data_IF_125227798365
#
_entry.id   IF_125227798365
#
_cell.length_a   1.000
_cell.length_b   1.000
_cell.length_c   1.000
_cell.angle_alpha   90.00
_cell.angle_beta   90.00
_cell.angle_gamma   90.00
#
_symmetry.space_group_name_H-M   'P 1'
#
loop_
_entity.id
_entity.type
_entity.pdbx_description
1 polymer ?
#
# COMPACT_ATOMS: atom_id res chain seq x y z
N UNK A 1 -19.62 -10.06 -19.42
CA UNK A 1 -18.10 -9.97 -18.07
C UNK A 1 -16.69 -8.87 -19.18
N UNK A 2 -16.38 -8.04 -18.69
CA UNK A 2 -15.16 -7.39 -19.16
C UNK A 2 -14.08 -8.24 -19.70
N UNK A 3 -13.40 -8.43 -20.44
CA UNK A 3 -12.15 -9.03 -20.76
C UNK A 3 -10.99 -8.88 -19.48
N UNK A 4 -10.49 -9.94 -19.22
CA UNK A 4 -9.63 -9.80 -17.84
C UNK A 4 -8.46 -9.58 -18.53
N UNK A 5 -7.53 -8.59 -17.57
CA UNK A 5 -6.55 -7.75 -18.09
C UNK A 5 -5.21 -8.54 -18.02
N UNK A 6 -4.33 -8.38 -19.04
CA UNK A 6 -2.97 -9.05 -18.94
C UNK A 6 -2.16 -8.00 -18.73
N UNK A 7 -1.65 -8.79 -17.29
CA UNK A 7 -0.28 -7.55 -16.56
C UNK A 7 0.87 -7.63 -17.48
N UNK A 8 1.34 -6.40 -18.01
CA UNK A 8 2.22 -5.40 -18.45
C UNK A 8 3.45 -4.57 -17.67
N UNK A 9 3.91 -4.87 -17.05
CA UNK A 9 4.87 -3.44 -15.98
C UNK A 9 6.00 -3.73 -15.41
N UNK A 10 6.79 -2.81 -16.22
CA UNK A 10 8.14 -2.53 -15.86
C UNK A 10 9.01 -1.66 -15.11
N UNK A 11 8.01 -0.40 -14.92
CA UNK A 11 8.73 0.88 -14.44
C UNK A 11 7.54 1.40 -13.73
N UNK A 12 7.64 2.32 -12.90
CA UNK A 12 6.60 3.02 -12.20
C UNK A 12 5.93 4.19 -13.04
N UNK A 13 7.10 5.03 -14.08
CA UNK A 13 6.69 5.60 -15.26
C UNK A 13 6.23 5.05 -16.29
N UNK A 14 6.29 4.17 -16.21
CA UNK A 14 5.37 3.87 -17.65
C UNK A 14 3.43 4.04 -17.37
N UNK A 15 3.45 4.04 -18.97
CA UNK A 15 2.19 4.53 -19.21
C UNK A 15 1.06 3.52 -18.38
N UNK A 16 0.37 3.82 -17.57
CA UNK A 16 -0.63 3.32 -17.12
C UNK A 16 -1.85 3.19 -17.80
N UNK A 17 -2.41 2.16 -17.67
CA UNK A 17 -3.86 1.98 -18.82
C UNK A 17 -4.93 1.28 -18.21
N UNK A 18 -4.43 0.76 -16.85
CA UNK A 18 -5.24 -0.23 -16.20
C UNK A 18 -4.81 -0.19 -14.62
N UNK A 19 -5.87 -0.03 -13.93
CA UNK A 19 -5.39 0.02 -12.44
C UNK A 19 -6.29 -0.29 -11.09
N UNK A 20 -6.01 -1.28 -10.13
CA UNK A 20 -6.89 -1.52 -9.14
C UNK A 20 -6.54 -0.61 -8.10
N UNK A 21 -7.75 0.05 -7.51
CA UNK A 21 -7.78 0.81 -6.79
C UNK A 21 -8.59 -0.02 -5.32
N UNK A 22 -8.31 0.71 -4.19
CA UNK A 22 -8.66 -0.09 -2.96
C UNK A 22 -10.02 0.48 -2.53
N UNK A 23 -10.46 -0.16 -1.53
CA UNK A 23 -11.97 0.54 -0.96
C UNK A 23 -12.47 0.42 0.05
N UNK A 24 -13.03 1.53 0.68
CA UNK A 24 -13.22 1.87 2.07
C UNK A 24 -14.47 0.46 2.35
N UNK A 25 -14.08 0.96 3.78
CA UNK A 25 -15.66 -0.28 3.97
C UNK A 25 -17.13 0.46 4.05
N UNK A 26 -18.24 0.08 4.15
CA UNK A 26 -19.05 0.62 4.59
C UNK A 26 -19.37 1.28 5.57
N UNK A 27 -20.26 2.43 5.75
CA UNK A 27 -20.39 3.52 7.33
C UNK A 27 -21.16 1.95 7.97
N UNK A 28 -22.30 1.30 7.70
CA UNK A 28 -22.82 0.13 8.66
C UNK A 28 -21.62 -0.50 9.69
N UNK A 29 -20.55 -0.47 9.36
CA UNK A 29 -19.67 -1.28 9.84
C UNK A 29 -19.58 -0.75 11.23
N UNK A 30 -20.13 0.32 11.75
CA UNK A 30 -19.92 0.99 13.14
C UNK A 30 -21.58 1.76 13.65
N UNK A 31 -22.34 0.44 13.23
CA UNK A 31 -23.80 0.35 13.48
C UNK A 31 -24.03 -0.46 14.53
N UNK A 32 -22.98 -1.02 15.47
CA UNK A 32 -22.87 -1.64 16.85
C UNK A 32 -22.38 -0.60 18.09
N UNK A 33 -21.86 0.69 17.17
CA UNK A 33 -21.28 1.84 18.50
C UNK A 33 -23.15 2.41 18.99
N UNK A 34 -22.98 2.63 20.19
CA UNK A 34 -24.06 3.35 20.94
C UNK A 34 -23.74 4.61 21.05
N UNK A 35 -22.75 4.90 21.12
CA UNK A 35 -22.33 6.25 21.60
C UNK A 35 -22.37 7.46 20.89
N UNK A 36 -22.77 8.07 20.45
CA UNK A 36 -22.62 8.87 19.10
C UNK A 36 -21.74 9.58 19.24
N UNK A 37 -21.28 10.23 19.96
CA UNK A 37 -19.79 10.97 20.28
C UNK A 37 -18.27 9.92 19.90
N UNK A 38 -18.84 8.41 19.50
CA UNK A 38 -17.82 7.32 18.75
C UNK A 38 -18.51 6.87 17.31
N UNK A 39 -19.23 7.04 17.51
CA UNK A 39 -19.93 6.62 16.26
C UNK A 39 -20.15 7.41 15.02
N UNK A 40 -20.34 8.82 15.26
CA UNK A 40 -20.35 9.63 14.62
C UNK A 40 -19.44 10.19 13.55
N UNK A 41 -17.74 10.42 14.41
CA UNK A 41 -16.60 10.50 14.05
C UNK A 41 -16.12 8.73 13.54
N UNK A 42 -16.16 7.67 13.75
CA UNK A 42 -15.89 6.78 13.09
C UNK A 42 -16.65 6.57 11.33
N UNK A 43 -18.17 6.87 11.71
CA UNK A 43 -18.49 6.63 10.43
C UNK A 43 -18.17 7.99 9.38
N UNK A 44 -17.96 9.40 9.79
CA UNK A 44 -17.76 10.00 8.67
C UNK A 44 -16.26 9.35 8.47
N UNK A 45 -15.42 8.98 9.33
CA UNK A 45 -14.13 8.78 8.53
C UNK A 45 -14.48 7.97 7.27
N UNK A 46 -15.16 6.79 7.20
CA UNK A 46 -15.44 5.89 6.52
C UNK A 46 -16.12 6.96 4.94
N UNK A 47 -17.30 7.44 5.45
CA UNK A 47 -17.75 7.79 3.87
C UNK A 47 -16.72 9.04 3.83
N UNK A 48 -15.99 9.42 4.29
CA UNK A 48 -14.69 11.13 3.26
C UNK A 48 -13.88 9.76 2.94
N UNK A 49 -13.52 8.79 3.19
CA UNK A 49 -12.87 7.24 2.86
C UNK A 49 -13.35 7.14 1.41
N UNK A 50 -14.52 7.16 1.46
CA UNK A 50 -15.10 6.70 -0.03
C UNK A 50 -15.70 7.52 -1.34
N UNK A 51 -15.39 9.18 -0.57
CA UNK A 51 -15.41 9.89 -1.18
C UNK A 51 -14.15 10.42 -1.86
N UNK A 52 -13.13 10.34 -0.97
CA UNK A 52 -11.96 10.21 -1.77
C UNK A 52 -11.84 9.56 -2.92
N UNK A 53 -12.07 7.73 -2.39
CA UNK A 53 -11.65 6.77 -3.38
C UNK A 53 -12.36 6.62 -4.72
N UNK A 54 -13.78 7.43 -4.77
CA UNK A 54 -14.36 7.89 -5.38
C UNK A 54 -14.10 9.32 -6.57
N UNK A 55 -13.04 10.09 -5.94
CA UNK A 55 -12.64 11.15 -6.70
C UNK A 55 -10.99 10.28 -7.45
N UNK A 56 -10.57 9.61 -6.09
CA UNK A 56 -9.43 9.22 -7.13
C UNK A 56 -9.57 8.88 -8.47
N UNK A 57 -10.98 7.87 -8.30
CA UNK A 57 -11.51 6.83 -9.31
C UNK A 57 -11.66 8.16 -10.60
N UNK A 58 -12.49 8.88 -10.21
CA UNK A 58 -12.86 9.96 -11.08
C UNK A 58 -11.59 10.70 -12.06
N UNK A 59 -10.66 11.19 -11.43
CA UNK A 59 -9.54 11.55 -11.71
C UNK A 59 -8.78 10.60 -13.08
N UNK A 60 -8.30 9.34 -12.40
CA UNK A 60 -7.89 8.44 -13.01
C UNK A 60 -8.39 8.19 -14.63
N UNK A 61 -10.06 7.65 -14.23
CA UNK A 61 -10.75 7.46 -15.46
C UNK A 61 -10.68 8.74 -16.09
N UNK A 62 -10.50 10.20 -15.78
CA UNK A 62 -10.52 11.06 -16.80
C UNK A 62 -9.16 11.55 -17.27
N UNK A 63 -8.30 10.66 -16.97
CA UNK A 63 -7.10 10.60 -17.38
C UNK A 63 -6.65 9.31 -18.59
N UNK A 64 -8.12 8.59 -18.97
CA UNK A 64 -7.42 7.65 -19.59
C UNK A 64 -7.46 6.09 -18.85
N UNK A 65 -7.43 6.40 -17.73
CA UNK A 65 -6.86 4.76 -17.38
C UNK A 65 -8.43 4.41 -17.15
N UNK A 66 -8.09 2.53 -17.24
CA UNK A 66 -9.17 2.05 -16.93
C UNK A 66 -9.50 1.38 -15.32
N UNK A 67 -10.16 2.12 -14.42
CA UNK A 67 -10.06 1.76 -12.54
C UNK A 67 -10.92 0.94 -12.27
N UNK A 68 -10.48 -0.22 -11.62
CA UNK A 68 -11.04 -1.16 -11.28
C UNK A 68 -10.92 -1.11 -9.82
N UNK A 69 -12.48 -0.72 -9.27
CA UNK A 69 -13.14 -0.99 -7.56
C UNK A 69 -13.85 -1.54 -7.32
N UNK A 70 -13.23 -2.88 -6.38
CA UNK A 70 -14.66 -3.52 -5.35
C UNK A 70 -15.33 -2.66 -5.05
N UNK A 71 -16.76 -3.53 -4.98
CA UNK A 71 -17.71 -2.92 -3.65
C UNK A 71 -17.45 -2.25 -2.51
N UNK A 72 -17.68 -1.25 -1.61
CA UNK A 72 -17.59 -1.58 -0.12
C UNK A 72 -17.80 -2.65 0.53
N UNK A 73 -16.81 -3.15 1.31
CA UNK A 73 -16.87 -4.31 2.39
C UNK A 73 -18.32 -4.15 3.01
N UNK A 74 -19.07 -4.88 3.28
CA UNK A 74 -20.03 -4.97 4.57
C UNK A 74 -19.48 -5.49 5.55
N UNK A 75 -20.08 -5.43 7.13
CA UNK A 75 -19.94 -5.48 8.05
C UNK A 75 -20.02 -7.21 8.11
N UNK A 76 -20.50 -8.18 7.55
CA UNK A 76 -20.31 -9.75 7.65
C UNK A 76 -19.29 -10.47 6.75
N UNK A 77 -18.79 -9.08 5.64
CA UNK A 77 -17.80 -9.91 5.02
C UNK A 77 -16.40 -9.22 5.98
N UNK A 78 -16.27 -8.71 6.85
CA UNK A 78 -15.01 -7.96 7.60
C UNK A 78 -14.85 -8.26 9.13
N UNK A 79 -15.90 -8.69 9.58
CA UNK A 79 -16.14 -8.82 10.74
C UNK A 79 -15.93 -10.53 11.17
N UNK A 80 -15.65 -10.87 12.72
CA UNK A 80 -15.11 -12.19 12.75
C UNK A 80 -16.80 -11.88 13.25
N UNK A 81 -16.86 -13.82 14.09
CA UNK A 81 -17.70 -13.86 14.91
C UNK A 81 -18.24 -13.50 15.73
N UNK A 82 -17.56 -12.70 16.41
CA UNK A 82 -17.70 -11.60 17.93
C UNK A 82 -17.82 -9.89 17.57
N UNK A 83 -17.23 -9.56 16.08
CA UNK A 83 -17.82 -8.22 15.36
C UNK A 83 -16.77 -7.68 15.91
N UNK A 84 -15.37 -7.83 16.47
CA UNK A 84 -14.49 -7.27 17.33
C UNK A 84 -13.32 -6.75 15.93
N UNK A 85 -12.48 -7.81 15.23
CA UNK A 85 -11.84 -7.86 14.47
C UNK A 85 -12.17 -7.53 12.87
N UNK A 86 -11.05 -6.62 12.47
CA UNK A 86 -11.63 -5.83 10.94
C UNK A 86 -10.48 -6.73 10.18
N UNK A 87 -10.19 -7.41 9.61
CA UNK A 87 -9.30 -8.13 8.66
C UNK A 87 -8.99 -7.16 7.83
N UNK A 88 -7.75 -7.29 7.15
CA UNK A 88 -7.38 -6.29 6.20
C UNK A 88 -7.98 -5.57 5.38
N UNK A 89 -8.36 -4.44 5.90
CA UNK A 89 -8.94 -3.50 5.02
C UNK A 89 -8.38 -2.92 3.49
N UNK A 90 -9.41 -3.44 2.39
CA UNK A 90 -9.22 -3.46 0.84
C UNK A 90 -8.64 -2.26 0.41
N UNK A 91 -8.01 -1.17 1.02
CA UNK A 91 -7.49 0.17 0.81
C UNK A 91 -6.19 0.42 -0.04
N UNK A 92 -5.17 -0.87 0.24
CA UNK A 92 -3.82 -0.77 -0.39
C UNK A 92 -3.40 -1.91 -0.83
N UNK A 93 -4.15 -2.19 -2.39
CA UNK A 93 -3.37 -3.46 -3.22
C UNK A 93 -2.26 -3.33 -3.07
N UNK A 94 -1.75 -2.47 -3.16
CA UNK A 94 -0.12 -2.22 -3.31
C UNK A 94 0.68 -2.78 -2.08
N UNK A 95 0.05 -2.89 -1.02
CA UNK A 95 0.56 -3.75 0.30
C UNK A 95 0.00 -5.55 0.00
N UNK A 96 -0.33 -5.95 -0.89
CA UNK A 96 -0.63 -7.41 -0.89
C UNK A 96 -0.02 -7.62 -2.22
N UNK A 97 -0.38 -6.72 -3.64
CA UNK A 97 0.21 -7.26 -4.57
C UNK A 97 1.32 -6.82 -5.21
N UNK A 98 2.09 -7.45 -6.02
CA UNK A 98 3.12 -6.80 -6.81
C UNK A 98 3.19 -7.43 -8.15
N UNK A 99 2.84 -6.07 -9.12
CA UNK A 99 2.85 -6.31 -10.39
C UNK A 99 4.25 -6.21 -10.99
N UNK A 100 4.96 -7.65 -11.57
CA UNK A 100 6.46 -7.00 -12.16
C UNK A 100 6.61 -8.16 -13.19
N UNK A 101 6.79 -7.34 -14.38
CA UNK A 101 6.65 -7.92 -16.00
C UNK A 101 5.39 -7.79 -16.43
N UNK A 102 4.80 -9.38 -16.84
CA UNK A 102 3.44 -9.96 -16.74
C UNK A 102 2.73 -10.88 -15.76
N UNK A 103 3.79 -10.54 -14.53
CA UNK A 103 3.10 -10.80 -13.60
C UNK A 103 2.61 -10.37 -12.18
N UNK A 104 1.29 -10.90 -11.73
CA UNK A 104 0.59 -10.14 -10.44
C UNK A 104 0.81 -11.68 -9.30
N UNK A 105 1.94 -10.83 -8.71
CA UNK A 105 1.95 -11.66 -7.88
C UNK A 105 1.07 -11.27 -6.25
N UNK A 106 -0.03 -12.28 -5.99
CA UNK A 106 -0.43 -12.15 -4.63
C UNK A 106 -0.19 -13.08 -3.85
N UNK A 107 -0.08 -12.52 -2.69
CA UNK A 107 0.20 -13.11 -1.20
C UNK A 107 -1.43 -13.46 -1.05
N UNK A 108 -1.61 -14.89 0.27
CA UNK A 108 -3.16 -15.31 0.62
C UNK A 108 -3.71 -13.79 1.34
N UNK A 109 -4.73 -13.05 0.96
CA UNK A 109 -5.45 -12.34 1.56
C UNK A 109 -6.61 -12.24 2.89
N UNK A 110 -6.36 -13.39 2.90
CA UNK A 110 -7.84 -14.04 3.58
C UNK A 110 -9.64 -13.38 2.75
N UNK A 111 -9.21 -13.54 1.74
CA UNK A 111 -10.24 -13.20 0.61
C UNK A 111 -10.60 -11.69 0.60
N UNK A 112 -10.17 -11.07 1.28
CA UNK A 112 -10.40 -9.95 0.80
C UNK A 112 -9.97 -9.18 -0.33
N UNK A 113 -9.09 -9.33 -0.69
CA UNK A 113 -9.17 -9.24 -2.30
C UNK A 113 -8.85 -10.62 -3.34
N UNK A 114 -10.12 -11.47 -3.44
CA UNK A 114 -10.50 -11.70 -4.02
C UNK A 114 -11.11 -11.91 -5.36
N UNK A 115 -11.20 -10.45 -5.38
CA UNK A 115 -11.75 -9.75 -6.55
C UNK A 115 -10.65 -9.14 -7.58
N UNK A 116 -9.42 -9.28 -7.52
CA UNK A 116 -8.28 -9.52 -8.25
C UNK A 116 -7.93 -10.43 -9.35
N UNK A 117 -8.84 -11.86 -8.53
CA UNK A 117 -8.95 -12.73 -9.90
C UNK A 117 -10.02 -12.34 -10.78
N UNK A 118 -10.91 -12.02 -10.59
CA UNK A 118 -12.26 -11.50 -11.57
C UNK A 118 -11.13 -10.35 -12.58
N UNK A 119 -10.17 -9.47 -12.28
CA UNK A 119 -9.59 -8.75 -13.21
C UNK A 119 -8.87 -9.23 -13.67
N UNK A 120 -7.67 -10.00 -13.12
CA UNK A 120 -6.36 -10.11 -13.90
C UNK A 120 -6.58 -11.63 -14.82
N UNK A 121 -5.84 -11.57 -15.43
CA UNK A 121 -5.85 -12.54 -16.47
C UNK A 121 -5.22 -13.80 -15.88
N UNK A 122 -5.87 -15.14 -15.60
CA UNK A 122 -5.21 -16.47 -15.08
C UNK A 122 -3.68 -16.81 -14.79
N UNK A 123 -3.29 -16.58 -16.38
CA UNK A 123 -1.77 -16.97 -16.72
C UNK A 123 -0.68 -15.85 -16.00
N UNK A 124 -1.58 -14.21 -15.57
CA UNK A 124 -0.82 -13.51 -15.30
C UNK A 124 -0.62 -13.49 -13.28
N UNK A 125 -1.86 -14.08 -12.82
CA UNK A 125 -2.10 -14.11 -11.50
C UNK A 125 -1.13 -15.55 -11.15
N UNK A 126 -0.21 -15.12 -9.94
CA UNK A 126 0.43 -16.15 -9.02
C UNK A 126 0.19 -15.86 -8.03
N UNK A 127 -0.15 -17.14 -7.55
CA UNK A 127 -0.69 -16.66 -5.79
C UNK A 127 0.29 -17.51 -5.21
N UNK A 128 1.28 -16.63 -4.70
CA UNK A 128 2.58 -16.95 -4.06
C UNK A 128 2.41 -18.09 -2.78
N UNK A 129 1.78 -17.96 -1.95
CA UNK A 129 1.51 -18.15 -0.68
C UNK A 129 1.26 -19.99 -0.96
N UNK A 130 0.12 -20.34 -1.83
CA UNK A 130 -0.25 -21.94 -2.30
C UNK A 130 0.81 -22.38 -3.41
N UNK A 131 1.73 -21.34 -3.83
CA UNK A 131 2.87 -22.30 -4.40
C UNK A 131 4.25 -22.73 -3.69
N UNK A 132 4.27 -21.59 -2.51
CA UNK A 132 5.49 -21.98 -1.84
C UNK A 132 4.99 -23.40 -0.63
N UNK A 133 4.35 -23.34 0.22
CA UNK A 133 3.56 -24.04 0.86
C UNK A 133 2.44 -25.06 0.72
N UNK A 134 1.90 -25.15 -0.85
CA UNK A 134 0.75 -25.75 -1.09
C UNK A 134 -0.61 -25.33 -0.86
N UNK A 135 -1.89 -26.01 -1.30
CA UNK A 135 -3.43 -25.48 -1.01
C UNK A 135 -3.22 -25.97 0.57
N UNK A 136 -3.73 -24.84 1.51
CA UNK A 136 -4.57 -24.90 2.54
C UNK A 136 -3.21 -24.97 3.52
N UNK A 137 -1.84 -24.48 3.29
CA UNK A 137 -0.78 -24.06 3.65
C UNK A 137 -1.35 -23.96 5.25
N UNK A 138 -0.52 -23.60 5.76
CA UNK A 138 -0.60 -23.89 7.27
C UNK A 138 -0.61 -21.93 7.65
N UNK A 139 -1.95 -21.40 8.74
CA UNK A 139 -1.86 -20.60 8.99
C UNK A 139 -0.89 -18.90 9.02
N UNK A 140 -0.88 -18.41 8.49
CA UNK A 140 0.39 -17.32 8.36
C UNK A 140 0.84 -16.80 9.39
N UNK A 141 1.57 -17.47 10.78
CA UNK A 141 2.47 -16.90 11.67
C UNK A 141 3.73 -16.28 11.37
N UNK A 142 3.33 -14.63 10.75
CA UNK A 142 4.63 -14.32 10.52
C UNK A 142 4.45 -13.34 9.08
N UNK A 143 4.64 -11.71 9.44
CA UNK A 143 4.61 -11.12 8.20
C UNK A 143 5.86 -11.40 6.56
N UNK A 144 5.34 -12.34 6.11
CA UNK A 144 6.00 -12.31 4.87
C UNK A 144 5.65 -11.88 4.04
N UNK A 145 5.97 -10.71 3.48
CA UNK A 145 5.65 -9.54 2.45
C UNK A 145 5.96 -9.32 1.73
N UNK A 146 5.69 -9.80 0.25
CA UNK A 146 6.45 -9.40 -1.25
C UNK A 146 5.21 -8.45 -1.97
N UNK A 147 5.41 -7.53 -1.58
CA UNK A 147 4.34 -6.84 -2.23
C UNK A 147 4.96 -5.18 -3.27
N UNK A 148 4.08 -4.55 -3.71
CA UNK A 148 4.67 -3.81 -4.45
C UNK A 148 4.80 -2.45 -3.08
N UNK A 149 4.75 -2.37 -2.14
CA UNK A 149 5.20 -1.51 -1.12
C UNK A 149 6.61 -2.15 -0.66
N UNK A 150 6.96 -2.76 -0.68
CA UNK A 150 8.92 -3.63 -0.36
C UNK A 150 9.14 -4.04 -1.50
N UNK A 151 8.91 -3.77 -2.97
CA UNK A 151 9.58 -3.63 -4.34
C UNK A 151 9.50 -2.93 -5.13
N UNK A 152 10.33 -1.76 -5.50
CA UNK A 152 9.94 -0.82 -6.73
C UNK A 152 10.83 -1.61 -7.75
N UNK A 153 10.19 -1.65 -8.66
CA UNK A 153 10.80 -1.98 -10.11
C UNK A 153 11.21 -0.81 -10.96
N UNK A 154 12.06 -1.16 -11.30
CA UNK A 154 12.78 -0.48 -12.86
C UNK A 154 13.26 -1.20 -13.56
N UNK A 155 12.49 -1.44 -14.65
CA UNK A 155 12.84 -2.45 -15.77
C UNK A 155 13.20 -3.37 -15.09
N UNK A 156 15.13 -4.21 -15.08
CA UNK A 156 15.09 -5.53 -15.25
C UNK A 156 15.97 -5.15 -13.54
N UNK A 157 15.81 -4.40 -12.92
CA UNK A 157 16.33 -4.07 -11.68
C UNK A 157 14.79 -3.89 -10.61
N UNK A 158 14.93 -4.06 -9.21
CA UNK A 158 14.12 -4.51 -8.40
C UNK A 158 14.69 -4.48 -7.20
N UNK A 159 14.01 -2.56 -6.53
CA UNK A 159 14.86 -2.44 -5.54
C UNK A 159 13.89 -2.74 -4.27
N UNK A 160 14.63 -3.71 -3.23
CA UNK A 160 13.77 -4.18 -2.32
C UNK A 160 14.46 -4.08 -0.62
N UNK A 161 14.11 -3.71 0.69
CA UNK A 161 14.75 -3.56 1.91
C UNK A 161 15.72 -4.66 1.90
N UNK A 162 17.12 -4.49 2.74
CA UNK A 162 18.12 -5.55 2.90
C UNK A 162 17.42 -5.80 4.30
N UNK A 163 17.18 -7.48 4.57
CA UNK A 163 17.35 -7.83 5.88
C UNK A 163 18.16 -7.17 6.84
N UNK A 164 16.85 -6.52 8.10
CA UNK A 164 18.04 -6.42 8.90
C UNK A 164 17.16 -7.64 9.73
N UNK A 165 18.06 -7.48 11.24
CA UNK A 165 17.22 -8.83 12.39
C UNK A 165 15.83 -8.77 12.56
N UNK A 166 15.24 -7.78 12.28
CA UNK A 166 13.48 -7.52 12.76
C UNK A 166 13.14 -7.32 11.30
N UNK A 167 13.29 -7.27 9.90
CA UNK A 167 12.95 -6.83 8.85
C UNK A 167 12.01 -7.65 8.70
N UNK A 168 10.82 -7.23 7.65
CA UNK A 168 9.84 -8.21 6.92
C UNK A 168 10.16 -9.30 6.12
N UNK A 169 11.41 -8.74 5.15
CA UNK A 169 11.83 -9.33 4.25
C UNK A 169 12.85 -9.91 4.70
N UNK A 170 12.90 -11.63 5.39
CA UNK A 170 14.11 -12.38 5.34
C UNK A 170 14.58 -13.47 4.24
N UNK A 171 15.60 -13.02 3.69
CA UNK A 171 15.83 -14.05 2.28
C UNK A 171 16.39 -15.70 2.69
N UNK A 172 16.22 -15.65 3.59
CA UNK A 172 16.19 -17.36 4.36
C UNK A 172 14.87 -17.57 4.54
N UNK A 173 13.82 -16.82 4.68
CA UNK A 173 12.47 -17.08 4.21
C UNK A 173 12.10 -17.83 2.65
N UNK A 174 11.43 -19.12 3.38
CA UNK A 174 11.16 -20.04 2.15
C UNK A 174 10.50 -19.24 0.82
N UNK A 175 9.62 -18.22 1.44
CA UNK A 175 8.53 -17.41 0.00
C UNK A 175 9.72 -16.28 -0.75
N UNK A 176 10.64 -15.29 -0.23
CA UNK A 176 11.21 -14.87 -0.47
C UNK A 176 12.25 -15.48 -0.91
N UNK A 177 13.07 -16.34 -0.89
CA UNK A 177 13.79 -16.99 -1.19
C UNK A 177 13.48 -17.70 -2.77
N UNK A 178 12.03 -18.34 -2.53
CA UNK A 178 11.79 -18.58 -3.77
C UNK A 178 11.43 -17.54 -4.74
N UNK A 179 11.09 -16.67 -5.08
CA UNK A 179 10.23 -16.01 -5.54
C UNK A 179 11.55 -15.02 -5.85
N UNK A 180 12.87 -14.76 -5.15
CA UNK A 180 13.89 -13.93 -5.52
C UNK A 180 15.23 -14.98 -6.62
N UNK A 181 14.65 -16.15 -6.21
CA UNK A 181 15.45 -17.30 -7.40
C UNK A 181 14.64 -17.16 -8.44
N UNK A 182 13.46 -17.29 -8.67
CA UNK A 182 12.39 -17.35 -9.64
C UNK A 182 12.75 -15.77 -10.45
N UNK A 183 12.78 -14.41 -9.86
CA UNK A 183 13.33 -13.38 -10.53
C UNK A 183 14.25 -13.02 -10.98
N UNK A 184 15.63 -13.80 -10.25
CA UNK A 184 16.90 -14.02 -10.91
C UNK A 184 16.98 -14.60 -12.17
N UNK A 185 16.31 -15.82 -12.05
CA UNK A 185 16.28 -16.86 -13.39
C UNK A 185 15.32 -15.79 -14.53
N UNK A 186 14.80 -15.19 -14.00
CA UNK A 186 13.88 -14.51 -15.34
C UNK A 186 14.77 -13.46 -15.88
N UNK A 187 16.02 -12.74 -14.93
CA UNK A 187 17.01 -11.50 -15.75
C UNK A 187 16.89 -10.41 -15.02
N UNK A 188 15.91 -10.67 -13.55
CA UNK A 188 15.97 -9.55 -12.75
C UNK A 188 17.32 -9.32 -11.71
N UNK A 189 17.69 -7.96 -11.36
CA UNK A 189 18.86 -8.05 -10.52
C UNK A 189 18.28 -7.29 -9.29
N UNK A 190 18.80 -8.01 -8.30
CA UNK A 190 17.86 -7.07 -6.67
C UNK A 190 19.41 -6.29 -6.34
N UNK A 191 18.74 -5.06 -6.40
CA UNK A 191 19.29 -4.12 -5.50
C UNK A 191 19.13 -4.31 -3.51
N UNK A 192 19.62 -4.38 -3.00
CA UNK A 192 18.91 -4.09 -1.64
C UNK A 192 19.11 -2.32 -0.95
N UNK A 193 18.43 -1.82 -0.32
CA UNK A 193 18.35 -1.11 0.67
C UNK A 193 19.02 -1.17 1.86
N UNK A 194 19.38 -0.28 2.44
CA UNK A 194 19.76 -0.51 3.72
C UNK A 194 18.52 -0.18 4.90
N UNK A 195 17.63 0.07 4.43
CA UNK A 195 16.72 0.98 5.13
C UNK A 195 15.51 -0.19 5.21
N UNK A 196 14.63 -0.70 6.42
CA UNK A 196 13.52 -1.91 7.30
C UNK A 196 12.32 -1.20 6.87
N UNK A 197 11.46 -1.89 5.81
CA UNK A 197 10.06 -1.60 5.50
C UNK A 197 9.69 -1.61 4.30
N UNK A 198 9.03 -0.46 3.61
CA UNK A 198 8.30 -0.17 2.41
C UNK A 198 9.28 0.45 2.01
N UNK A 199 9.94 -0.21 0.83
CA UNK A 199 10.31 0.72 -0.11
C UNK A 199 10.04 1.76 -0.82
N UNK A 200 8.69 1.99 -1.00
CA UNK A 200 7.86 2.92 -1.79
C UNK A 200 7.53 3.90 -1.12
N UNK A 201 8.03 4.24 0.72
CA UNK A 201 8.28 4.96 1.57
C UNK A 201 9.83 5.74 1.87
N UNK A 202 10.62 5.30 1.03
CA UNK A 202 12.07 5.17 0.68
C UNK A 202 12.46 6.25 -0.30
N UNK A 203 11.99 5.55 -1.49
CA UNK A 203 12.18 5.65 -2.78
C UNK A 203 11.31 5.89 -4.00
N UNK A 204 11.07 6.90 -4.80
CA UNK A 204 9.58 6.95 -5.69
C UNK A 204 10.21 7.22 -7.23
N UNK A 205 10.14 6.78 -8.36
CA UNK A 205 10.62 6.84 -9.47
C UNK A 205 9.45 7.77 -10.45
N UNK A 206 10.01 8.73 -10.46
CA UNK A 206 9.26 10.47 -11.35
C UNK A 206 8.89 9.90 -12.66
N UNK A 207 9.97 10.08 -13.67
CA UNK A 207 10.29 9.45 -15.41
C UNK A 207 11.52 9.05 -15.48
N UNK A 208 11.48 8.63 -16.25
CA UNK A 208 12.94 8.42 -16.49
C UNK A 208 14.54 9.38 -16.57
N UNK A 209 14.85 9.06 -15.51
CA UNK A 209 16.39 10.05 -14.91
C UNK A 209 16.02 10.70 -14.05
N UNK A 210 14.85 10.80 -13.50
CA UNK A 210 14.50 11.19 -12.30
C UNK A 210 13.76 10.68 -11.08
N UNK A 211 14.40 10.85 -9.89
CA UNK A 211 13.52 9.85 -8.30
C UNK A 211 13.99 11.08 -7.60
N UNK A 212 12.69 10.51 -6.57
CA UNK A 212 12.68 11.13 -5.59
C UNK A 212 13.39 9.83 -4.21
N UNK A 213 13.97 10.12 -3.00
CA UNK A 213 14.54 9.89 -2.48
C UNK A 213 14.72 10.11 -0.83
N UNK A 214 14.33 9.51 0.35
CA UNK A 214 14.15 10.06 1.72
C UNK A 214 15.76 9.32 2.31
N UNK A 215 16.59 10.17 2.72
CA UNK A 215 17.71 9.79 3.46
C UNK A 215 18.77 9.30 2.52
N UNK A 216 19.41 8.75 2.81
CA UNK A 216 21.10 8.12 1.87
C UNK A 216 20.80 6.94 1.08
N UNK A 217 21.36 7.32 -0.09
CA UNK A 217 21.19 5.90 -1.13
C UNK A 217 22.48 5.08 -0.27
N UNK A 218 22.04 4.07 -0.72
CA UNK A 218 22.60 2.79 -0.18
C UNK A 218 23.80 2.98 -1.93
N UNK A 219 25.30 1.56 -1.39
CA UNK A 219 25.93 2.05 -2.77
C UNK A 219 25.82 1.73 -4.18
N UNK A 220 24.80 0.11 -4.20
CA UNK A 220 24.18 -0.35 -5.49
C UNK A 220 22.92 0.68 -6.01
N UNK A 221 22.25 1.14 -4.96
CA UNK A 221 21.58 2.18 -5.65
C UNK A 221 22.32 3.83 -6.08
N UNK A 222 23.32 4.07 -5.50
CA UNK A 222 23.94 5.05 -6.28
C UNK A 222 24.82 4.68 -7.29
N UNK A 223 25.03 3.77 -7.51
CA UNK A 223 25.90 3.06 -9.12
C UNK A 223 24.93 2.71 -9.34
N UNK A 224 23.69 2.31 -9.59
CA UNK A 224 22.56 1.97 -10.64
C UNK A 224 22.07 3.16 -11.33
N UNK A 225 21.95 4.37 -10.17
CA UNK A 225 21.09 5.83 -10.39
C UNK A 225 22.42 6.96 -10.31
N UNK A 226 23.42 6.54 -10.71
CA UNK A 226 24.40 7.77 -10.76
C UNK A 226 24.42 8.70 -12.01
N UNK A 227 23.42 8.39 -12.67
CA UNK A 227 23.21 9.60 -14.07
C UNK A 227 21.86 9.83 -13.77
N UNK A 228 21.38 9.93 -12.50
CA UNK A 228 19.36 9.92 -12.47
C UNK A 228 19.61 11.58 -11.80
N UNK A 229 18.89 12.56 -11.89
CA UNK A 229 18.31 13.48 -11.26
C UNK A 229 18.18 13.06 -9.69
N UNK A 230 18.22 13.41 -8.70
CA UNK A 230 17.65 12.98 -7.27
C UNK A 230 17.24 14.14 -6.66
N UNK A 231 16.07 14.08 -6.40
CA UNK A 231 15.45 15.13 -5.75
C UNK A 231 15.10 14.49 -4.05
N UNK A 232 16.08 15.20 -3.26
CA UNK A 232 16.01 14.59 -1.88
C UNK A 232 15.29 15.39 -0.81
N UNK A 233 14.01 14.51 -0.48
CA UNK A 233 13.28 14.40 0.38
C UNK A 233 14.01 14.41 2.25
N UNK A 234 14.52 15.49 2.37
CA UNK A 234 14.70 15.58 4.18
C UNK A 234 14.10 14.06 5.06
N UNK A 235 15.15 13.60 6.11
CA UNK A 235 15.20 12.70 6.49
C UNK A 235 13.79 12.59 7.22
N UNK A 236 12.49 13.19 7.47
CA UNK A 236 11.72 12.86 7.73
C UNK A 236 10.56 13.36 6.73
N UNK A 237 10.83 13.69 5.50
CA UNK A 237 10.26 13.65 4.45
C UNK A 237 9.81 14.73 3.95
N UNK A 238 9.34 15.78 3.06
CA UNK A 238 9.02 17.04 3.28
C UNK A 238 7.84 17.23 3.59
N UNK A 239 7.30 17.49 5.29
CA UNK A 239 6.85 17.71 5.64
C UNK A 239 6.40 18.96 5.89
N UNK A 240 4.91 19.63 5.36
CA UNK A 240 4.53 20.83 5.13
C UNK A 240 4.65 21.27 6.93
N UNK A 241 4.65 23.02 7.04
CA UNK A 241 4.36 23.57 8.85
C UNK A 241 3.21 22.93 8.79
N UNK A 242 2.11 22.66 7.91
CA UNK A 242 0.96 22.67 8.60
C UNK A 242 1.06 20.96 9.07
N UNK A 243 1.76 20.05 8.74
CA UNK A 243 1.78 18.95 9.19
C UNK A 243 2.42 18.58 10.86
N UNK A 244 3.28 19.95 11.15
CA UNK A 244 3.73 19.46 12.53
C UNK A 244 2.78 19.48 13.37
N UNK A 245 1.27 20.53 13.39
CA UNK A 245 0.55 20.32 14.59
C UNK A 245 -0.45 19.48 14.26
N UNK A 246 -0.91 18.65 13.17
CA UNK A 246 -1.51 17.43 12.75
C UNK A 246 -0.48 16.44 13.27
N UNK A 247 0.50 16.02 13.21
CA UNK A 247 1.32 15.14 14.21
C UNK A 247 1.29 15.21 15.19
N UNK A 248 1.38 16.78 15.95
CA UNK A 248 1.47 16.93 17.23
C UNK A 248 -0.68 16.66 18.29
N UNK A 249 -0.97 16.58 17.64
CA UNK A 249 -2.53 15.83 17.60
C UNK A 249 -2.88 14.62 17.10
N UNK A 250 -2.25 13.98 16.11
CA UNK A 250 -2.06 12.60 16.07
C UNK A 250 -1.44 11.49 16.77
N UNK A 251 -0.37 12.66 17.88
CA UNK A 251 0.24 11.92 19.03
C UNK A 251 -0.56 11.16 20.11
N UNK A 252 -1.65 12.17 20.47
CA UNK A 252 -3.24 12.41 21.48
C UNK A 252 -3.54 10.79 21.28
N UNK A 253 -3.72 10.12 19.84
CA UNK A 253 -3.77 8.71 19.64
C UNK A 253 -2.89 7.95 19.48
N UNK A 254 -1.93 7.93 19.91
CA UNK A 254 -0.61 7.29 20.04
C UNK A 254 -0.18 7.35 18.41
N UNK A 255 -0.13 8.15 17.88
CA UNK A 255 -0.25 7.92 16.55
C UNK A 255 -0.69 7.18 15.33
N UNK A 256 -1.94 6.18 16.08
CA UNK A 256 -2.32 5.15 14.96
C UNK A 256 -3.73 6.02 14.28
N UNK A 257 -4.31 7.13 14.81
CA UNK A 257 -5.31 7.45 13.91
C UNK A 257 -5.45 9.12 14.10
N UNK A 258 -6.14 9.88 13.67
CA UNK A 258 -6.78 11.43 13.57
C UNK A 258 -8.22 11.40 12.93
N UNK A 259 -8.93 12.23 13.35
CA UNK A 259 -10.10 13.21 12.99
C UNK A 259 -10.07 14.60 13.09
N UNK A 260 -9.82 15.48 12.20
CA UNK A 260 -9.76 17.13 12.65
C UNK A 260 -11.14 17.03 13.22
N UNK A 261 -10.90 17.42 14.27
CA UNK A 261 -12.23 18.24 14.85
C UNK A 261 -12.34 17.76 16.72
N UNK A 262 -11.90 16.31 16.98
CA UNK A 262 -11.99 15.48 17.76
C UNK A 262 -10.71 15.40 18.48
N UNK A 263 -10.67 16.71 18.73
CA UNK A 263 -8.85 16.38 19.52
C UNK A 263 -9.54 16.56 21.59
N UNK A 264 -10.51 16.80 21.20
CA UNK A 264 -10.93 17.07 23.07
C UNK A 264 -12.14 15.84 23.05
N UNK A 265 -12.23 14.79 22.36
CA UNK A 265 -13.09 13.64 22.55
C UNK A 265 -12.21 12.61 23.08
N UNK A 266 -12.42 12.82 24.93
CA UNK A 266 -11.64 11.24 25.34
C UNK A 266 -12.38 9.91 25.24
N UNK A 267 -13.56 10.11 24.68
CA UNK A 267 -14.61 8.87 24.90
C UNK A 267 -13.97 8.27 23.35
N UNK A 268 -13.77 9.02 22.12
CA UNK A 268 -13.20 8.35 20.91
C UNK A 268 -11.92 8.13 20.79
N UNK A 269 -11.22 8.77 22.16
CA UNK A 269 -9.62 8.51 22.12
C UNK A 269 -9.37 6.72 22.56
N UNK A 270 -10.51 6.83 23.80
CA UNK A 270 -10.24 5.56 24.36
C UNK A 270 -10.74 4.44 23.54
N UNK A 271 -11.76 4.56 22.64
CA UNK A 271 -12.52 3.42 21.88
C UNK A 271 -11.28 3.33 20.77
N UNK A 272 -10.67 4.90 20.27
CA UNK A 272 -9.77 3.75 19.38
C UNK A 272 -8.32 3.66 20.12
N UNK A 273 -7.83 3.70 21.08
CA UNK A 273 -6.44 3.06 21.91
C UNK A 273 -7.06 1.94 21.93
N UNK A 274 -8.42 1.30 22.67
CA UNK A 274 -8.46 -0.24 22.84
C UNK A 274 -8.99 -0.36 21.68
N UNK A 275 -9.20 -0.18 20.14
CA UNK A 275 -10.17 -0.78 19.22
C UNK A 275 -9.18 -0.96 17.99
N UNK A 276 -7.80 -0.18 18.09
CA UNK A 276 -7.06 0.10 16.80
C UNK A 276 -6.08 -0.90 16.93
N UNK A 277 -6.20 -1.92 17.90
CA UNK A 277 -5.00 -2.72 17.46
C UNK A 277 -5.78 -4.00 16.46
N UNK A 278 -6.90 -4.05 16.69
CA UNK A 278 -7.57 -5.00 15.81
C UNK A 278 -7.97 -4.54 14.21
N UNK A 279 -7.90 -2.57 14.05
CA UNK A 279 -7.98 -1.81 12.75
C UNK A 279 -7.02 -2.11 12.05
N UNK A 280 -6.56 -2.87 11.14
CA UNK A 280 -5.20 -2.73 9.94
C UNK A 280 -5.87 -1.83 9.05
N UNK A 281 -4.87 -0.53 8.70
CA UNK A 281 -5.17 0.04 7.42
C UNK A 281 -5.91 1.27 7.52
N UNK A 282 -7.15 1.69 8.43
CA UNK A 282 -7.46 2.58 8.60
C UNK A 282 -6.49 4.11 9.43
N UNK A 283 -5.41 3.09 10.03
CA UNK A 283 -5.03 3.75 11.39
C UNK A 283 -3.14 4.01 10.96
N UNK A 284 -3.39 3.45 9.70
CA UNK A 284 -1.78 3.54 8.82
C UNK A 284 -1.77 4.73 8.11
N UNK A 285 -2.28 6.18 8.80
CA UNK A 285 -1.71 7.28 7.51
C UNK A 285 -0.08 7.77 7.20
N UNK A 286 -0.06 7.03 6.11
CA UNK A 286 0.89 7.48 5.81
C UNK A 286 1.63 9.06 5.09
N UNK A 287 1.49 9.97 5.95
CA UNK A 287 2.19 11.03 5.57
C UNK A 287 3.38 11.20 4.57
N UNK A 288 3.97 9.99 3.88
CA UNK A 288 4.89 10.04 2.76
C UNK A 288 4.52 10.98 1.58
N UNK A 289 5.08 12.02 1.54
CA UNK A 289 5.43 13.32 0.12
C UNK A 289 5.44 12.17 -0.68
N UNK A 290 6.35 10.83 -0.44
CA UNK A 290 7.07 10.76 -1.31
C UNK A 290 6.29 9.40 -2.45
N UNK A 291 4.70 9.15 -1.84
CA UNK A 291 3.94 7.94 -2.42
C UNK A 291 2.88 8.65 -3.60
N UNK A 292 3.72 8.34 -4.77
CA UNK A 292 3.40 8.60 -6.06
C UNK A 292 2.48 8.02 -6.46
N UNK A 293 1.75 8.03 -7.74
CA UNK A 293 0.79 7.25 -8.55
C UNK A 293 1.81 7.93 -9.84
N UNK A 294 2.51 7.18 -10.81
CA UNK A 294 2.86 7.53 -12.05
C UNK A 294 1.41 6.65 -13.06
N UNK A 295 1.34 7.98 -13.63
CA UNK A 295 0.47 7.91 -15.01
C UNK A 295 1.04 7.55 -16.00
N UNK A 296 2.30 8.46 -16.02
CA UNK A 296 2.77 8.43 -17.62
C UNK A 296 4.52 9.57 -17.11
N UNK A 297 5.44 9.18 -18.20
CA UNK A 297 6.61 9.84 -17.83
C UNK A 297 6.01 11.58 -17.54
N UNK A 298 4.62 12.08 -17.63
CA UNK A 298 4.92 13.10 -17.94
C UNK A 298 3.52 13.77 -16.72
N UNK A 299 3.11 12.31 -16.24
CA UNK A 299 2.12 12.81 -15.25
C UNK A 299 1.91 12.14 -14.10
N UNK A 300 2.00 12.73 -12.42
CA UNK A 300 1.90 11.67 -11.66
C UNK A 300 0.85 12.05 -10.70
N UNK A 301 0.28 11.14 -9.54
CA UNK A 301 -0.44 11.97 -8.59
C UNK A 301 0.35 11.86 -7.46
N UNK A 302 0.27 13.32 -6.75
CA UNK A 302 1.15 12.80 -5.44
C UNK A 302 -0.14 13.51 -4.27
N UNK A 303 0.33 13.59 -2.85
CA UNK A 303 -0.20 14.04 -1.61
C UNK A 303 -0.66 15.43 -2.15
N UNK A 304 -1.86 16.35 -2.02
CA UNK A 304 -1.83 17.69 -1.94
C UNK A 304 -1.54 18.38 -1.01
N UNK A 305 -0.71 18.00 -0.06
CA UNK A 305 0.44 18.20 0.31
C UNK A 305 1.53 18.69 0.24
N UNK A 306 2.11 18.59 -1.70
CA UNK A 306 3.14 18.37 -2.02
C UNK A 306 2.85 19.42 -3.55
N UNK A 307 2.36 20.96 -2.96
CA UNK A 307 2.05 21.96 -3.78
C UNK A 307 3.65 22.82 -4.34
N UNK A 308 4.85 22.59 -3.71
CA UNK A 308 5.69 23.43 -4.26
C UNK A 308 6.39 21.73 -5.01
#
# INVERSE_FOLDING_TARGET
>A
MSEKIKVSTHSPFQKLTAVAIGQGLSEDIFDWITEDKIKAPMQKILRETNEDMAELKRILEGLGVQVFQPAPLKREQVMDGDGQKIPHVPLQPRDIFLTLGNTCYQQNTHGVYDYMKDIVHEDCLVDLFNEVYGPGGASFEGHELISGANSVKLGKHIIMPADGEQGFVHPDRPMFKHIIDKWKQQGYEIIQTDEVGHTDGIISFIKPGAFMRVGKSPSQEKELLSKWDRLELGEQGCMHPSMNKWMQEKSLVNGRWWIDGEQDNPQLHKFINDWCDHWVGYCAETVFDINTLGVSEECILASSYNKE
#
